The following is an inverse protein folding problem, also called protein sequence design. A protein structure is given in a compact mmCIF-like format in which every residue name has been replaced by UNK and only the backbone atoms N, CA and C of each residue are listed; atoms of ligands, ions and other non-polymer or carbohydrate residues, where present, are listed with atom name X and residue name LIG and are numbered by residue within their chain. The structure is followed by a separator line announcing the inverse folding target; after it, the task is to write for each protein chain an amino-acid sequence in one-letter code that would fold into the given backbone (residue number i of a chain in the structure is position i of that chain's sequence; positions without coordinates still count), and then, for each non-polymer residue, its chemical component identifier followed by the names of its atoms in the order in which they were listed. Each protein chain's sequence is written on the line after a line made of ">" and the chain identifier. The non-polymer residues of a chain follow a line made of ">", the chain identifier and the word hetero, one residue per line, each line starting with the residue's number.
data_IF_307386227121
#
_entry.id   IF_307386227121
#
_cell.length_a   1.000
_cell.length_b   1.000
_cell.length_c   1.000
_cell.angle_alpha   90.00
_cell.angle_beta   90.00
_cell.angle_gamma   90.00
#
_symmetry.space_group_name_H-M   'P 1'
#
loop_
_entity.id
_entity.type
_entity.pdbx_description
1 polymer ?
#
# COMPACT_ATOMS: atom_id res chain seq x y z
N UNK A 1 6.00 15.31 0.17
CA UNK A 1 4.98 16.11 0.84
C UNK A 1 3.57 15.80 0.90
N UNK A 2 2.87 14.69 -0.11
CA UNK A 2 1.61 14.32 -0.25
C UNK A 2 1.43 13.18 0.56
N UNK A 3 1.83 12.74 1.44
CA UNK A 3 1.69 11.51 2.08
C UNK A 3 1.46 12.44 3.52
N UNK A 4 2.02 13.09 4.43
CA UNK A 4 1.98 13.18 5.60
C UNK A 4 0.94 14.63 5.56
N UNK A 5 0.10 15.14 4.51
CA UNK A 5 -0.91 16.00 4.26
C UNK A 5 -2.15 15.37 4.34
N UNK A 6 -2.18 13.71 3.48
CA UNK A 6 -3.24 12.44 3.04
C UNK A 6 -3.14 12.12 4.46
N UNK A 7 -1.95 11.65 5.49
CA UNK A 7 -2.17 10.98 6.63
C UNK A 7 -3.04 12.03 7.87
N UNK A 8 -2.86 13.34 8.06
CA UNK A 8 -3.07 14.59 8.74
C UNK A 8 -4.39 14.22 8.47
N UNK A 9 -5.04 14.62 7.21
CA UNK A 9 -6.25 14.88 7.09
C UNK A 9 -7.18 13.82 6.98
N UNK A 10 -6.54 12.33 7.21
CA UNK A 10 -7.21 11.19 7.29
C UNK A 10 -7.69 10.73 8.93
N UNK A 11 -5.85 11.61 9.94
CA UNK A 11 -6.96 11.74 11.26
C UNK A 11 -7.81 12.47 11.85
N UNK A 12 -7.45 13.79 10.87
CA UNK A 12 -8.94 14.72 11.49
C UNK A 12 -10.51 14.39 10.64
N UNK A 13 -10.33 12.69 10.13
CA UNK A 13 -12.16 12.76 9.63
C UNK A 13 -12.50 11.95 10.39
N UNK A 14 -13.42 12.49 10.84
CA UNK A 14 -14.86 11.95 11.67
C UNK A 14 -15.68 10.90 10.84
N UNK A 15 -14.84 9.73 10.31
CA UNK A 15 -15.77 8.44 9.54
C UNK A 15 -15.22 7.42 10.30
N UNK A 16 -16.32 6.48 9.99
CA UNK A 16 -16.17 4.99 10.02
C UNK A 16 -17.03 4.11 9.13
N UNK A 17 -16.41 2.70 9.46
CA UNK A 17 -16.98 1.50 8.67
C UNK A 17 -16.53 2.10 7.33
N UNK A 18 -17.12 1.34 6.31
CA UNK A 18 -17.44 1.49 4.76
C UNK A 18 -16.77 3.70 4.51
N UNK A 19 -17.22 4.75 5.37
CA UNK A 19 -16.43 5.46 4.93
C UNK A 19 -15.31 5.88 4.83
N UNK A 20 -14.71 5.43 6.34
CA UNK A 20 -13.07 5.48 6.48
C UNK A 20 -12.41 4.70 5.81
N UNK A 21 -12.81 3.18 4.96
CA UNK A 21 -12.10 2.88 3.86
C UNK A 21 -12.53 3.72 2.60
N UNK A 22 -13.41 3.91 2.26
CA UNK A 22 -13.42 4.96 1.17
C UNK A 22 -12.54 5.93 0.73
N UNK A 23 -12.98 6.78 2.07
CA UNK A 23 -11.45 7.70 2.35
C UNK A 23 -9.94 7.51 2.24
N UNK A 24 -9.67 6.60 3.21
CA UNK A 24 -8.61 5.92 3.34
C UNK A 24 -8.44 5.53 1.76
N UNK A 25 -8.72 4.86 1.01
CA UNK A 25 -8.61 4.31 -0.45
C UNK A 25 -8.40 5.18 -1.43
N UNK A 26 -9.42 6.60 -1.20
CA UNK A 26 -8.91 7.47 -2.13
C UNK A 26 -7.93 8.36 -1.79
N UNK A 27 -7.42 8.64 -0.67
CA UNK A 27 -5.45 9.14 -0.03
C UNK A 27 -4.87 8.10 -0.54
N UNK A 28 -4.92 6.82 -0.58
CA UNK A 28 -3.87 6.03 -1.04
C UNK A 28 -3.44 5.74 -2.71
N UNK A 29 -4.73 6.12 -3.78
CA UNK A 29 -5.08 6.37 -4.58
C UNK A 29 -4.14 7.92 -4.90
N UNK A 30 -4.51 8.68 -4.56
CA UNK A 30 -4.13 10.05 -4.86
C UNK A 30 -2.77 10.11 -4.42
N UNK A 31 -2.34 9.76 -3.50
CA UNK A 31 -0.57 9.34 -2.91
C UNK A 31 -0.09 8.29 -4.23
N UNK A 32 -0.35 7.58 -4.46
CA UNK A 32 0.29 6.18 -5.74
C UNK A 32 0.28 7.30 -6.62
N UNK A 33 -0.72 7.84 -7.37
CA UNK A 33 -0.71 8.88 -8.43
C UNK A 33 0.19 10.17 -8.10
N UNK A 34 0.47 10.63 -7.45
CA UNK A 34 1.74 11.47 -7.04
C UNK A 34 3.25 10.66 -6.95
N UNK A 35 3.21 9.37 -7.08
CA UNK A 35 4.65 9.18 -7.33
C UNK A 35 5.48 9.19 -8.52
N UNK A 36 6.48 9.55 -8.51
CA UNK A 36 7.66 8.82 -9.82
C UNK A 36 8.38 7.88 -9.40
N UNK A 37 7.38 6.84 -9.79
CA UNK A 37 7.96 5.47 -9.69
C UNK A 37 7.53 4.68 -9.09
N UNK A 38 8.04 3.45 -8.44
CA UNK A 38 7.35 1.87 -7.61
C UNK A 38 6.93 2.23 -6.56
N UNK A 39 5.82 1.98 -6.46
CA UNK A 39 5.25 2.04 -5.38
C UNK A 39 5.61 1.19 -3.73
N UNK A 40 6.41 0.20 -4.40
CA UNK A 40 6.59 -0.68 -3.26
C UNK A 40 7.79 -0.26 -2.58
N UNK A 41 8.96 0.25 -2.83
CA UNK A 41 9.90 1.30 -2.19
C UNK A 41 9.13 2.45 -1.50
N UNK A 42 8.33 3.11 -2.32
CA UNK A 42 7.77 4.25 -1.61
C UNK A 42 6.91 4.17 -0.13
N UNK A 43 6.21 2.98 -0.09
CA UNK A 43 5.35 2.51 0.80
C UNK A 43 5.74 2.28 1.95
N UNK A 44 7.52 1.53 1.65
CA UNK A 44 8.08 1.16 2.91
C UNK A 44 8.84 2.38 3.71
N UNK A 45 9.19 3.63 2.89
CA UNK A 45 9.53 5.03 3.43
C UNK A 45 8.72 5.49 3.93
N UNK A 46 7.58 5.40 3.33
CA UNK A 46 5.76 5.75 3.58
C UNK A 46 5.55 5.52 5.79
N UNK A 47 6.08 3.98 5.66
CA UNK A 47 5.88 3.21 6.87
C UNK A 47 6.97 4.06 7.74
N UNK A 48 7.72 3.57 7.37
CA UNK A 48 8.55 4.38 8.69
C UNK A 48 8.64 6.05 9.54
N UNK A 49 8.10 6.74 8.60
CA UNK A 49 7.22 7.83 9.12
C UNK A 49 6.49 7.85 10.16
N UNK A 50 5.81 6.64 9.88
CA UNK A 50 4.33 6.43 10.80
C UNK A 50 4.99 6.54 11.92
N UNK A 51 4.51 7.11 12.86
CA UNK A 51 5.37 7.24 14.83
C UNK A 51 4.80 5.90 15.19
N UNK A 52 5.52 5.00 15.77
CA UNK A 52 4.85 4.03 16.15
C UNK A 52 4.36 3.94 17.26
N UNK A 53 3.92 5.03 18.63
CA UNK A 53 2.66 5.04 19.86
C UNK A 53 1.68 6.22 19.00
N UNK A 54 1.61 6.29 17.60
CA UNK A 54 0.29 6.70 17.26
C UNK A 54 -0.68 6.26 17.50
N UNK A 55 -1.77 6.98 18.18
CA UNK A 55 -2.64 6.58 18.20
C UNK A 55 -4.32 6.18 16.39
N UNK A 56 -4.32 5.82 15.65
CA UNK A 56 -4.66 6.14 14.38
C UNK A 56 -5.71 5.39 14.42
N UNK A 57 -7.02 6.73 14.10
CA UNK A 57 -8.65 7.10 13.85
C UNK A 57 -8.84 5.98 12.27
N UNK A 58 -9.81 5.71 12.12
CA UNK A 58 -10.25 4.86 11.56
C UNK A 58 -9.61 4.79 9.79
N UNK A 59 -10.20 5.51 9.45
CA UNK A 59 -9.64 6.04 8.29
C UNK A 59 -7.91 6.33 7.90
N UNK A 60 -7.21 7.10 8.78
CA UNK A 60 -5.62 6.80 8.56
C UNK A 60 -5.66 5.30 9.17
N UNK A 61 -5.99 4.97 10.00
CA UNK A 61 -5.43 3.44 9.83
C UNK A 61 -5.34 2.30 8.52
N UNK A 62 -6.94 2.37 7.80
CA UNK A 62 -7.35 1.97 7.07
C UNK A 62 -6.55 1.90 5.56
N UNK A 63 -5.74 3.59 5.61
CA UNK A 63 -4.93 4.14 5.11
C UNK A 63 -3.33 3.25 5.03
N UNK A 64 -3.04 3.20 5.87
CA UNK A 64 -1.82 3.08 6.52
C UNK A 64 -1.72 1.06 6.39
N UNK A 65 -3.25 0.41 6.77
CA UNK A 65 -3.41 -0.90 5.86
C UNK A 65 -2.70 -0.97 4.18
N UNK A 66 -3.40 -0.35 3.71
CA UNK A 66 -3.18 0.29 2.23
C UNK A 66 -1.52 -0.01 1.81
N UNK A 67 -0.90 0.89 2.33
CA UNK A 67 0.77 0.75 2.45
C UNK A 67 1.27 -0.21 2.92
N UNK A 68 0.97 -0.99 3.89
CA UNK A 68 1.55 -2.32 4.33
C UNK A 68 1.32 -3.35 3.26
N UNK A 69 0.65 -3.24 2.71
CA UNK A 69 -0.24 -3.67 1.10
C UNK A 69 0.81 -4.14 0.50
N UNK A 70 1.03 -2.49 0.17
CA UNK A 70 2.08 -2.02 -0.67
C UNK A 70 3.33 -2.66 -0.91
N UNK A 71 3.59 -2.29 0.35
CA UNK A 71 5.35 -2.69 0.92
C UNK A 71 5.51 -4.35 1.02
N UNK A 72 5.01 -4.46 0.71
CA UNK A 72 4.77 -6.45 0.96
C UNK A 72 5.45 -6.90 -0.52
N UNK A 73 6.32 -7.87 -0.46
CA UNK A 73 6.84 -8.43 -1.67
C UNK A 73 5.98 -8.71 -2.47
N UNK A 74 5.76 -8.89 -3.91
CA UNK A 74 4.84 -9.49 -4.55
C UNK A 74 5.29 -10.34 -4.92
N UNK A 75 5.35 -11.83 -4.86
CA UNK A 75 5.76 -13.36 -5.12
C UNK A 75 5.56 -12.85 -6.62
N UNK A 76 6.62 -13.00 -7.59
CA UNK A 76 6.39 -13.21 -9.39
C UNK A 76 5.35 -14.43 -9.96
N UNK A 77 4.17 -14.11 -10.26
CA UNK A 77 3.09 -15.19 -10.44
C UNK A 77 4.11 -15.99 -11.16
N UNK A 78 4.09 -17.69 -11.12
CA UNK A 78 4.78 -18.72 -11.48
C UNK A 78 4.26 -18.85 -12.45
N UNK A 79 4.90 -18.75 -13.68
CA UNK A 79 4.93 -19.40 -14.91
C UNK A 79 5.21 -21.11 -15.05
N UNK A 80 3.51 -21.34 -14.53
CA UNK A 80 3.66 -23.33 -15.08
C UNK A 80 4.01 -23.09 -16.96
N UNK A 81 4.78 -23.04 -17.64
CA UNK A 81 5.22 -23.36 -18.86
C UNK A 81 6.11 -22.43 -19.63
N UNK A 82 6.89 -21.68 -18.95
CA UNK A 82 8.15 -20.89 -19.61
C UNK A 82 9.14 -22.60 -20.01
N UNK A 83 9.76 -21.70 -21.08
CA UNK A 83 10.62 -22.95 -21.73
C UNK A 83 11.66 -23.90 -21.08
N UNK A 84 12.29 -24.34 -19.26
CA UNK A 84 12.41 -24.73 -18.99
C UNK A 84 11.81 -26.16 -18.75
N UNK A 85 10.16 -25.73 -18.65
CA UNK A 85 9.38 -26.73 -18.25
C UNK A 85 9.30 -28.23 -19.35
N UNK A 86 9.74 -27.60 -20.50
CA UNK A 86 10.30 -28.82 -21.53
C UNK A 86 11.33 -29.39 -21.81
N UNK A 87 12.32 -29.01 -21.32
CA UNK A 87 13.61 -30.18 -21.25
C UNK A 87 13.48 -30.61 -20.23
N UNK A 88 12.43 -30.90 -19.23
CA UNK A 88 12.32 -31.80 -17.82
C UNK A 88 11.81 -33.48 -18.62
N UNK A 89 11.38 -33.19 -20.10
CA UNK A 89 10.66 -34.43 -20.82
C UNK A 89 11.31 -35.42 -21.64
N UNK A 90 12.66 -35.02 -21.58
CA UNK A 90 13.77 -36.00 -22.85
C UNK A 90 14.68 -37.04 -22.13
N UNK A 91 14.13 -38.03 -21.19
CA UNK A 91 15.10 -38.97 -20.91
C UNK A 91 13.92 -40.34 -20.59
#
# INVERSE_FOLDING_TARGET
>A
MVFSQILAGLQALDATGAQADQAARQGFLEWVFSLDGCPHPAARDALDRVPQDMTLEPAARAFVGFLRQAAQPQTPPFRRGGAAGRRLRLH
#
